data_IF_100784233097
#
_entry.id   IF_100784233097
#
_cell.length_a   1.000
_cell.length_b   1.000
_cell.length_c   1.000
_cell.angle_alpha   90.00
_cell.angle_beta   90.00
_cell.angle_gamma   90.00
#
_symmetry.space_group_name_H-M   'P 1'
#
loop_
_entity.id
_entity.type
_entity.pdbx_description
1 polymer ?
#
# COMPACT_ATOMS: atom_id res chain seq x y z
N UNK A 1 -19.13 -48.04 -22.38
CA UNK A 1 -19.24 -47.30 -21.07
C UNK A 1 -17.87 -47.46 -20.60
N UNK A 2 -17.09 -46.48 -20.02
CA UNK A 2 -17.54 -45.04 -19.36
C UNK A 2 -16.35 -44.48 -19.38
N UNK A 3 -16.21 -43.42 -20.51
CA UNK A 3 -15.23 -42.69 -20.08
C UNK A 3 -15.31 -41.54 -18.81
N UNK A 4 -14.72 -42.21 -17.42
CA UNK A 4 -14.80 -41.21 -16.38
C UNK A 4 -14.38 -40.27 -16.47
N UNK A 5 -15.10 -39.32 -16.55
CA UNK A 5 -14.45 -37.76 -16.24
C UNK A 5 -13.91 -37.73 -14.51
N UNK A 6 -12.74 -37.74 -14.13
CA UNK A 6 -12.21 -36.94 -13.44
C UNK A 6 -11.53 -36.36 -13.48
N UNK A 7 -11.93 -34.61 -13.74
CA UNK A 7 -11.57 -33.50 -13.92
C UNK A 7 -12.59 -32.34 -13.00
N UNK A 8 -12.82 -32.08 -11.96
CA UNK A 8 -12.87 -31.50 -11.09
C UNK A 8 -13.21 -30.96 -9.79
N UNK A 9 -12.00 -30.74 -9.50
CA UNK A 9 -11.86 -30.98 -7.94
C UNK A 9 -10.38 -30.31 -7.21
N UNK A 10 -10.01 -29.28 -8.11
CA UNK A 10 -8.96 -27.90 -7.88
C UNK A 10 -9.24 -26.68 -8.31
N UNK A 11 -11.26 -26.22 -8.04
CA UNK A 11 -11.39 -24.98 -8.41
C UNK A 11 -11.81 -24.26 -6.80
N UNK A 12 -12.03 -25.19 -6.09
CA UNK A 12 -12.29 -25.48 -4.89
C UNK A 12 -11.34 -24.20 -3.07
N UNK A 13 -9.98 -24.74 -3.64
CA UNK A 13 -9.16 -24.30 -2.85
C UNK A 13 -8.59 -22.89 -3.16
N UNK A 14 -9.09 -22.45 -4.42
CA UNK A 14 -8.64 -21.33 -4.75
C UNK A 14 -9.21 -19.73 -4.25
N UNK A 15 -10.50 -20.20 -3.92
CA UNK A 15 -11.58 -19.14 -3.17
C UNK A 15 -11.06 -18.97 -1.84
N UNK A 16 -10.83 -19.77 -1.09
CA UNK A 16 -10.50 -19.71 0.19
C UNK A 16 -9.23 -18.89 1.01
N UNK A 17 -8.14 -18.94 -0.58
CA UNK A 17 -6.96 -17.68 0.07
C UNK A 17 -7.13 -16.38 -0.76
N UNK A 18 -9.05 -16.09 -1.30
CA UNK A 18 -8.82 -14.25 -0.83
C UNK A 18 -9.58 -13.98 0.18
N UNK A 19 -10.18 -14.70 0.71
CA UNK A 19 -10.35 -14.35 2.46
C UNK A 19 -9.63 -13.93 3.40
N UNK A 20 -7.98 -14.52 3.25
CA UNK A 20 -7.21 -14.72 4.36
C UNK A 20 -6.49 -13.38 4.34
N UNK A 21 -6.93 -12.31 4.23
CA UNK A 21 -5.86 -11.13 5.27
C UNK A 21 -6.48 -11.04 6.54
N UNK A 22 -5.04 -11.31 7.41
CA UNK A 22 -5.48 -11.27 8.84
C UNK A 22 -6.10 -10.62 9.26
N UNK A 23 -7.20 -10.30 10.15
CA UNK A 23 -7.88 -9.37 10.57
C UNK A 23 -6.75 -8.16 11.34
N UNK A 24 -5.85 -8.10 11.90
CA UNK A 24 -4.74 -7.69 12.05
C UNK A 24 -4.60 -6.76 11.18
N UNK A 25 -3.77 -7.36 10.05
CA UNK A 25 -3.25 -6.62 8.84
C UNK A 25 -4.52 -5.46 8.26
N UNK A 26 -5.85 -6.07 8.07
CA UNK A 26 -6.77 -5.46 7.88
C UNK A 26 -6.73 -3.83 8.53
N UNK A 27 -6.96 -4.22 9.82
CA UNK A 27 -7.02 -2.85 11.35
C UNK A 27 -5.99 -2.14 11.29
N UNK A 28 -4.80 -2.55 10.59
CA UNK A 28 -3.43 -2.12 10.74
C UNK A 28 -3.36 -0.97 9.30
N UNK A 29 -4.10 -1.69 8.01
CA UNK A 29 -4.41 -1.16 6.91
C UNK A 29 -5.44 0.00 7.16
N UNK A 30 -6.07 0.11 7.59
CA UNK A 30 -7.32 1.30 8.37
C UNK A 30 -6.90 2.08 9.01
N UNK A 31 -5.98 1.99 9.70
CA UNK A 31 -5.53 3.07 10.75
C UNK A 31 -4.45 3.30 10.07
N UNK A 32 -3.86 2.57 9.43
CA UNK A 32 -2.72 3.52 8.25
C UNK A 32 -3.55 4.77 7.35
N UNK A 33 -4.55 3.86 6.97
CA UNK A 33 -5.21 5.43 5.92
C UNK A 33 -6.28 6.00 6.25
N UNK A 34 -6.31 5.94 7.71
CA UNK A 34 -7.22 7.29 7.97
C UNK A 34 -6.75 7.86 8.71
N UNK A 35 -4.80 7.75 9.30
CA UNK A 35 -3.83 8.77 9.47
C UNK A 35 -3.43 9.34 8.08
N UNK A 36 -3.16 8.67 7.02
CA UNK A 36 -2.88 9.32 5.58
C UNK A 36 -3.66 9.72 5.12
N UNK A 37 -5.21 9.40 5.02
CA UNK A 37 -6.42 10.39 4.55
C UNK A 37 -6.49 11.85 5.30
N UNK A 38 -5.74 11.57 6.49
CA UNK A 38 -6.07 13.23 7.54
C UNK A 38 -4.73 14.18 6.92
N UNK A 39 -3.49 13.38 7.31
CA UNK A 39 -2.07 13.91 6.91
C UNK A 39 -2.18 14.80 5.40
N UNK A 40 -2.30 14.02 4.40
CA UNK A 40 -1.91 14.32 3.06
C UNK A 40 -2.67 15.39 2.60
N UNK A 41 -3.91 15.52 2.72
CA UNK A 41 -4.42 16.94 2.08
C UNK A 41 -4.32 18.26 2.88
N UNK A 42 -3.31 18.01 4.29
CA UNK A 42 -3.10 18.97 5.09
C UNK A 42 -1.38 19.42 3.83
N UNK A 43 -0.84 18.48 4.05
CA UNK A 43 0.61 18.88 3.82
C UNK A 43 0.44 19.48 2.24
N UNK A 44 -0.32 18.93 1.35
CA UNK A 44 -0.06 19.27 -0.22
C UNK A 44 -0.66 20.65 -0.63
N UNK A 45 -1.31 21.50 0.30
CA UNK A 45 -1.27 22.82 0.57
C UNK A 45 0.06 23.84 0.03
N UNK A 46 1.56 23.13 0.76
CA UNK A 46 2.36 24.06 0.95
C UNK A 46 3.58 23.55 0.21
N UNK A 47 3.28 21.68 -0.02
CA UNK A 47 4.57 20.67 -0.26
C UNK A 47 3.68 20.14 -1.45
N UNK A 48 5.50 19.72 -1.91
CA UNK A 48 5.48 19.13 -3.54
C UNK A 48 4.71 17.29 -3.02
N UNK A 49 3.76 16.67 -3.86
CA UNK A 49 3.23 15.47 -3.75
C UNK A 49 3.46 14.56 -3.34
N UNK A 50 4.89 14.30 -3.50
CA UNK A 50 6.51 13.45 -3.40
C UNK A 50 6.89 13.69 -2.16
N UNK A 51 6.82 14.73 -1.66
CA UNK A 51 6.96 14.39 -0.01
C UNK A 51 6.40 14.51 0.64
N UNK A 52 5.19 14.86 0.35
CA UNK A 52 3.79 14.41 1.12
C UNK A 52 3.57 13.14 1.42
N UNK A 53 3.61 12.16 0.32
CA UNK A 53 3.93 10.70 0.59
C UNK A 53 4.79 10.29 1.57
N UNK A 54 6.07 10.75 1.80
CA UNK A 54 7.07 10.64 2.46
C UNK A 54 6.94 10.93 3.86
N UNK A 55 6.29 11.92 4.35
CA UNK A 55 6.07 12.36 5.42
C UNK A 55 4.97 11.53 5.99
N UNK A 56 3.78 11.43 5.11
CA UNK A 56 2.75 11.35 5.92
C UNK A 56 2.66 9.50 5.72
N UNK A 57 3.23 8.82 5.02
CA UNK A 57 3.52 7.50 4.77
C UNK A 57 4.44 7.02 6.34
N UNK A 58 5.36 7.77 6.46
CA UNK A 58 6.48 7.46 7.64
C UNK A 58 5.75 7.71 9.08
N UNK A 59 5.01 8.72 9.01
CA UNK A 59 4.78 9.18 10.21
C UNK A 59 2.99 8.18 10.58
N UNK A 60 2.55 7.86 9.71
CA UNK A 60 1.52 7.48 9.76
C UNK A 60 1.44 5.97 9.84
N UNK A 61 2.72 5.35 9.36
CA UNK A 61 3.02 3.80 10.21
C UNK A 61 3.85 3.61 11.47
N UNK A 62 3.20 2.36 12.07
CA UNK A 62 3.40 1.97 13.69
C UNK A 62 4.38 1.04 13.31
N UNK A 63 4.98 0.23 12.46
CA UNK A 63 5.57 -0.75 12.70
C UNK A 63 7.09 -0.27 12.22
N UNK A 64 7.85 -1.38 12.56
CA UNK A 64 9.72 -0.79 12.56
C UNK A 64 9.70 -0.24 11.72
N UNK A 65 11.31 0.35 11.89
CA UNK A 65 12.26 1.09 10.43
C UNK A 65 11.88 0.40 9.25
N UNK A 66 11.92 -0.70 9.25
CA UNK A 66 12.04 -1.39 7.91
C UNK A 66 10.33 -1.20 7.37
N UNK A 67 9.20 -1.60 7.85
CA UNK A 67 7.63 -1.54 7.89
C UNK A 67 7.50 -0.17 7.26
N UNK A 68 7.82 0.88 7.88
CA UNK A 68 8.15 2.33 7.77
C UNK A 68 8.54 2.56 6.35
N UNK A 69 9.54 1.97 6.05
CA UNK A 69 10.37 2.76 4.65
C UNK A 69 9.39 1.41 3.63
N UNK A 70 9.03 0.47 3.96
CA UNK A 70 8.58 -0.37 2.86
C UNK A 70 6.78 0.47 2.52
N UNK A 71 6.15 0.89 3.40
CA UNK A 71 5.34 1.49 3.38
C UNK A 71 4.99 3.23 2.83
N UNK A 72 6.32 3.92 3.29
CA UNK A 72 6.49 4.58 2.07
C UNK A 72 7.29 4.64 0.59
N UNK A 73 7.54 3.81 0.48
CA UNK A 73 8.25 3.04 -0.64
C UNK A 73 6.79 2.61 -1.66
N UNK A 74 5.74 1.85 -0.77
CA UNK A 74 4.32 1.83 -1.75
C UNK A 74 3.23 2.66 -1.80
N UNK A 75 3.75 3.97 -0.90
CA UNK A 75 3.02 5.31 -0.98
C UNK A 75 3.60 5.93 -2.48
N UNK A 76 4.80 5.78 -2.46
CA UNK A 76 5.12 6.66 -3.86
C UNK A 76 5.51 5.76 -4.98
N UNK A 77 5.01 4.39 -4.99
CA UNK A 77 4.87 3.88 -6.15
C UNK A 77 3.40 3.22 -6.98
N UNK A 78 2.84 3.38 -6.07
CA UNK A 78 1.29 3.72 -5.71
C UNK A 78 0.51 4.96 -6.37
N UNK A 79 -0.50 5.36 -6.64
CA UNK A 79 -1.16 6.66 -6.83
C UNK A 79 -2.58 6.35 -5.59
N UNK A 80 -2.75 4.99 -5.35
CA UNK A 80 -4.15 4.88 -4.25
C UNK A 80 -3.13 3.61 -3.26
N UNK A 81 -2.95 3.85 -2.39
CA UNK A 81 -2.56 2.96 -1.17
C UNK A 81 -4.01 2.90 0.01
N UNK A 82 -4.92 3.89 -0.32
CA UNK A 82 -6.16 4.53 0.42
C UNK A 82 -7.40 4.32 -0.15
N UNK A 83 -7.48 4.44 -1.49
CA UNK A 83 -8.35 4.83 -2.37
C UNK A 83 -8.97 3.74 -3.32
N UNK A 84 -9.97 3.64 -3.75
CA UNK A 84 -9.93 2.36 -5.14
C UNK A 84 -9.48 3.16 -6.26
N UNK A 85 -8.94 2.09 -6.61
CA UNK A 85 -7.52 2.52 -7.76
C UNK A 85 -7.76 3.04 -8.90
N UNK A 86 -6.96 4.06 -8.95
CA UNK A 86 -7.09 5.12 -9.73
C UNK A 86 -6.06 4.99 -10.93
N UNK A 87 -6.12 5.46 -12.30
CA UNK A 87 -5.12 5.08 -13.16
C UNK A 87 -4.08 6.18 -12.89
N UNK A 88 -2.30 5.73 -12.87
CA UNK A 88 -1.44 6.87 -12.32
C UNK A 88 -1.79 8.26 -13.15
N UNK A 89 -1.67 9.07 -12.16
CA UNK A 89 -1.63 10.54 -12.62
C UNK A 89 0.15 11.20 -12.30
N UNK A 90 0.68 10.40 -11.49
CA UNK A 90 2.21 11.38 -11.00
C UNK A 90 3.01 10.03 -11.41
N UNK A 91 3.48 9.84 -12.49
CA UNK A 91 5.26 9.16 -13.10
C UNK A 91 6.26 10.17 -12.97
N UNK A 92 6.23 11.63 -12.88
CA UNK A 92 7.27 12.12 -12.57
C UNK A 92 7.32 12.53 -11.13
N UNK A 93 8.54 12.00 -10.28
CA UNK A 93 8.78 12.18 -9.07
C UNK A 93 8.30 11.13 -8.13
N UNK A 94 8.79 10.12 -8.87
CA UNK A 94 8.11 8.17 -8.20
C UNK A 94 9.49 8.12 -7.53
N UNK A 95 10.35 8.01 -8.29
CA UNK A 95 12.23 8.07 -8.09
C UNK A 95 12.72 8.83 -6.93
N UNK A 96 12.39 9.92 -6.80
CA UNK A 96 12.72 11.27 -6.06
C UNK A 96 12.07 10.72 -4.43
N UNK A 97 10.72 10.48 -5.03
CA UNK A 97 9.84 10.05 -3.41
C UNK A 97 10.50 8.48 -2.82
N UNK A 98 10.45 7.76 -3.31
CA UNK A 98 11.43 6.82 -3.23
C UNK A 98 12.81 7.09 -2.18
N UNK A 99 13.52 7.46 -3.36
CA UNK A 99 15.21 8.17 -3.05
C UNK A 99 14.60 8.50 -1.37
N UNK A 100 14.07 9.35 -1.25
CA UNK A 100 13.60 10.35 -0.34
C UNK A 100 12.93 9.35 0.97
N UNK A 101 12.52 8.50 0.95
CA UNK A 101 12.36 7.52 1.75
C UNK A 101 13.53 6.58 1.98
N UNK A 102 14.28 6.46 0.87
CA UNK A 102 15.44 5.78 1.76
C UNK A 102 16.23 6.68 2.73
N UNK A 103 16.12 7.53 2.09
CA UNK A 103 16.88 8.90 2.92
C UNK A 103 16.86 8.76 4.48
N UNK A 104 15.35 9.04 4.31
CA UNK A 104 14.76 9.35 5.81
C UNK A 104 14.22 8.45 6.82
N UNK A 105 13.96 6.87 6.33
CA UNK A 105 13.68 6.17 6.82
C UNK A 105 14.31 4.85 6.86
N UNK A 106 15.53 4.94 6.06
CA UNK A 106 16.49 3.50 6.24
C UNK A 106 17.39 3.58 6.59
N UNK A 107 18.02 4.64 7.44
CA UNK A 107 19.21 4.74 8.56
C UNK A 107 18.95 4.18 9.59
#
# INVERSE_FOLDING_TARGET
>A
METKKRAATIAALGMLLIMSVPSQQRVAAMSFCDCYQQCYPGCRQSVPWWLCNVDCAGNCDAGDREDVLAACIMVCSTDSVCDPAVAPTYAQGVADCIAECKKRWGQ
#
